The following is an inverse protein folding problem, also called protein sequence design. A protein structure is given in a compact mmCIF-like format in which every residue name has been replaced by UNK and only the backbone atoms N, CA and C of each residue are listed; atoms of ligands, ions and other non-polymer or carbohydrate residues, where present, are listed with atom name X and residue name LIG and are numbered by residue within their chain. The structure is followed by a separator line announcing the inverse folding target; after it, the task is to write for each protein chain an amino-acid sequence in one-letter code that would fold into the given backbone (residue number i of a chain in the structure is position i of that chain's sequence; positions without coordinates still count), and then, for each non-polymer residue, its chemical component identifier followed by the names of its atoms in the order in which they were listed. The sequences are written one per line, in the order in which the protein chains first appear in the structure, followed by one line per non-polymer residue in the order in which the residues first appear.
data_IF_112960561832
#
_entry.id   IF_112960561832
#
_cell.length_a   1.000
_cell.length_b   1.000
_cell.length_c   1.000
_cell.angle_alpha   90.00
_cell.angle_beta   90.00
_cell.angle_gamma   90.00
#
_symmetry.space_group_name_H-M   'P 1'
#
loop_
_entity.id
_entity.type
_entity.pdbx_description
1 polymer ?
#
# COMPACT_ATOMS: atom_id res chain seq x y z
N UNK A 1 -8.09 -7.92 12.44
CA UNK A 1 -8.75 -8.25 11.56
C UNK A 1 -8.79 -7.41 10.34
N UNK A 2 -8.63 -5.92 10.61
CA UNK A 2 -9.12 -5.14 9.71
C UNK A 2 -7.57 -4.19 9.56
N UNK A 3 -6.48 -4.43 9.65
CA UNK A 3 -5.34 -3.79 10.03
C UNK A 3 -4.62 -3.43 8.41
N UNK A 4 -4.64 -4.51 7.81
CA UNK A 4 -4.81 -4.51 6.39
C UNK A 4 -5.19 -3.95 5.21
N UNK A 5 -6.45 -3.45 5.55
CA UNK A 5 -7.33 -2.65 4.76
C UNK A 5 -6.49 -1.25 5.34
N UNK A 6 -6.75 -0.41 6.85
CA UNK A 6 -6.13 0.44 6.93
C UNK A 6 -4.72 0.46 6.81
N UNK A 7 -3.65 -0.03 6.50
CA UNK A 7 -2.45 -0.10 5.56
C UNK A 7 -2.41 0.10 4.39
N UNK A 8 -3.23 -0.81 3.87
CA UNK A 8 -3.58 -0.23 1.81
C UNK A 8 -4.19 1.35 1.79
N UNK A 9 -5.17 1.93 2.58
CA UNK A 9 -5.64 2.92 2.37
C UNK A 9 -4.92 3.98 2.56
N UNK A 10 -3.40 4.01 3.95
CA UNK A 10 -2.49 4.62 4.05
C UNK A 10 -1.37 5.04 3.27
N UNK A 11 -0.87 3.76 2.56
CA UNK A 11 0.01 3.85 1.38
C UNK A 11 -0.98 3.96 0.36
N UNK A 12 -2.30 3.80 -0.24
CA UNK A 12 -2.74 4.56 -1.35
C UNK A 12 -2.61 5.59 -1.34
N UNK A 13 -3.45 6.29 -0.48
CA UNK A 13 -3.56 7.56 -0.33
C UNK A 13 -2.37 8.77 0.46
N UNK A 14 -1.54 8.19 1.18
CA UNK A 14 -0.07 9.05 1.18
C UNK A 14 0.44 9.25 -0.46
N UNK A 15 0.79 8.27 -1.35
CA UNK A 15 1.36 7.85 -2.55
C UNK A 15 0.24 8.71 -3.70
N UNK A 16 -0.59 8.78 -3.31
CA UNK A 16 -1.92 9.93 -4.03
C UNK A 16 -1.66 10.96 -3.98
N UNK A 17 -1.37 11.22 -2.58
CA UNK A 17 -1.13 12.87 -2.02
C UNK A 17 0.17 13.53 -2.62
N UNK A 18 0.56 12.29 -2.51
CA UNK A 18 2.47 12.96 -2.75
C UNK A 18 2.65 13.01 -4.34
N UNK A 19 2.10 12.02 -5.42
CA UNK A 19 1.60 12.93 -6.63
C UNK A 19 0.95 14.17 -6.58
N UNK A 20 -0.02 14.26 -6.36
CA UNK A 20 -1.01 15.24 -6.47
C UNK A 20 -0.15 16.65 -5.94
N UNK A 21 1.18 16.48 -5.17
CA UNK A 21 1.66 17.35 -4.13
C UNK A 21 3.36 17.74 -4.91
N UNK A 22 3.27 17.16 -5.68
CA UNK A 22 4.73 17.08 -6.98
C UNK A 22 5.78 17.06 -6.10
N UNK A 23 5.32 15.88 -4.41
CA UNK A 23 6.58 16.35 -3.28
C UNK A 23 7.47 14.96 -4.23
N UNK A 24 7.15 14.16 -4.66
CA UNK A 24 7.99 12.65 -4.81
C UNK A 24 8.14 12.51 -6.51
N UNK A 25 8.83 12.55 -6.90
CA UNK A 25 9.55 12.20 -8.06
C UNK A 25 8.53 10.90 -9.46
N UNK A 26 8.37 11.68 -10.95
CA UNK A 26 8.34 11.23 -11.70
C UNK A 26 8.78 9.72 -12.30
N UNK A 27 9.20 9.51 -10.97
CA UNK A 27 10.20 7.94 -11.12
C UNK A 27 9.39 6.43 -10.38
N UNK A 28 8.34 6.15 -11.66
CA UNK A 28 8.02 5.15 -10.85
C UNK A 28 7.77 4.49 -12.68
N UNK A 29 7.27 3.04 -12.34
CA UNK A 29 7.00 2.34 -13.68
C UNK A 29 5.50 3.50 -14.49
N UNK A 30 5.33 3.48 -15.89
CA UNK A 30 4.56 4.47 -16.45
C UNK A 30 2.86 3.66 -16.02
N UNK A 31 2.91 2.94 -15.76
CA UNK A 31 1.43 1.89 -15.60
C UNK A 31 0.87 2.75 -13.65
N UNK A 32 1.78 3.65 -12.91
CA UNK A 32 1.54 4.04 -12.00
C UNK A 32 1.63 5.72 -11.86
N UNK A 33 1.80 6.50 -13.06
CA UNK A 33 1.55 7.81 -13.63
C UNK A 33 0.07 8.14 -13.77
N UNK A 34 -0.77 9.23 -12.87
CA UNK A 34 -1.87 9.61 -12.97
C UNK A 34 -1.84 10.45 -14.11
N UNK A 35 -2.78 10.33 -14.94
CA UNK A 35 -3.68 10.85 -16.11
C UNK A 35 -4.61 11.54 -15.63
N UNK A 36 -4.87 12.83 -15.77
CA UNK A 36 -6.17 13.92 -15.71
C UNK A 36 -7.08 13.13 -17.32
N UNK A 37 -8.52 12.81 -16.74
CA UNK A 37 -9.11 12.82 -17.84
C UNK A 37 -8.98 13.38 -18.93
N UNK A 38 -9.32 12.44 -20.15
CA UNK A 38 -9.24 13.39 -21.57
C UNK A 38 -9.49 14.60 -21.79
N UNK A 39 -8.81 15.74 -21.78
CA UNK A 39 -9.53 17.06 -21.71
C UNK A 39 -8.97 17.96 -20.83
N UNK A 40 -8.59 17.18 -19.71
CA UNK A 40 -8.36 17.97 -19.02
C UNK A 40 -6.33 18.09 -18.29
N UNK A 41 -5.73 19.71 -18.43
CA UNK A 41 -4.27 19.83 -17.97
C UNK A 41 -3.87 19.70 -16.29
N UNK A 42 -5.26 19.53 -15.30
CA UNK A 42 -4.85 19.95 -13.86
C UNK A 42 -5.54 19.21 -13.17
N UNK A 43 -4.81 17.81 -12.51
CA UNK A 43 -5.54 17.11 -11.84
C UNK A 43 -6.73 17.56 -10.60
N UNK A 44 -6.91 18.74 -10.39
CA UNK A 44 -7.88 19.51 -9.70
C UNK A 44 -9.12 19.70 -10.54
N UNK A 45 -9.18 19.78 -11.46
CA UNK A 45 -10.30 19.77 -12.63
C UNK A 45 -10.78 18.20 -12.92
N UNK A 46 -9.67 16.82 -13.00
CA UNK A 46 -10.33 15.76 -13.06
C UNK A 46 -11.33 15.16 -11.98
N UNK A 47 -11.42 15.66 -10.77
CA UNK A 47 -11.96 15.41 -9.48
C UNK A 47 -13.10 15.99 -9.59
N UNK A 48 -14.46 15.60 -9.78
CA UNK A 48 -15.56 16.66 -9.32
C UNK A 48 -15.81 16.61 -7.48
N UNK A 49 -16.78 17.57 -7.35
CA UNK A 49 -16.81 17.64 -5.87
C UNK A 49 -16.73 17.20 -4.81
N UNK A 50 -17.17 15.99 -5.01
CA UNK A 50 -17.72 14.68 -4.22
C UNK A 50 -16.92 13.88 -4.14
N UNK A 51 -16.11 13.68 -5.49
CA UNK A 51 -14.27 13.08 -5.28
C UNK A 51 -13.62 13.62 -4.49
N UNK A 52 -13.82 15.19 -4.96
CA UNK A 52 -12.72 16.09 -4.03
C UNK A 52 -12.99 15.69 -2.62
N UNK A 53 -14.03 16.16 -1.92
CA UNK A 53 -14.21 15.95 -0.91
C UNK A 53 -13.98 14.13 -0.07
N UNK A 54 -14.11 13.47 -0.92
CA UNK A 54 -13.80 12.18 -0.59
C UNK A 54 -12.25 12.25 -0.66
N UNK A 55 -11.59 12.89 -1.37
CA UNK A 55 -10.33 12.51 -1.19
C UNK A 55 -9.75 13.27 -0.09
N UNK A 56 -10.23 14.54 0.46
CA UNK A 56 -9.76 15.24 1.43
C UNK A 56 -9.99 14.42 2.85
N UNK A 57 -11.06 13.60 2.75
CA UNK A 57 -11.56 12.56 4.11
C UNK A 57 -10.47 11.57 4.16
N UNK A 58 -10.18 10.87 3.28
CA UNK A 58 -9.18 10.08 2.65
C UNK A 58 -8.20 10.43 3.38
N UNK A 59 -7.44 11.99 3.08
CA UNK A 59 -6.32 12.02 3.12
C UNK A 59 -6.52 12.42 5.13
N UNK A 60 -7.28 13.09 5.01
CA UNK A 60 -7.78 13.41 6.75
C UNK A 60 -7.54 12.19 8.06
N UNK A 61 -7.84 10.83 7.54
CA UNK A 61 -7.75 10.05 8.04
C UNK A 61 -6.29 9.28 7.54
N UNK A 62 -5.98 8.68 6.32
CA UNK A 62 -4.89 7.71 6.07
C UNK A 62 -3.65 8.81 5.47
N UNK A 63 -3.28 9.57 4.83
CA UNK A 63 -2.22 10.28 4.77
C UNK A 63 -1.13 10.52 5.82
N UNK A 64 0.30 9.55 5.67
CA UNK A 64 1.12 9.21 6.51
C UNK A 64 2.44 9.83 6.02
N UNK A 65 2.71 11.12 5.48
CA UNK A 65 4.04 11.31 5.03
C UNK A 65 5.17 11.90 5.84
N UNK A 66 6.22 11.66 6.10
CA UNK A 66 7.00 11.97 6.54
C UNK A 66 7.96 13.74 6.45
N UNK A 67 7.58 13.80 4.78
CA UNK A 67 7.92 15.38 4.81
C UNK A 67 7.79 16.11 5.16
N UNK A 68 6.10 16.54 5.39
CA UNK A 68 5.94 18.12 5.97
C UNK A 68 4.55 17.23 7.27
N UNK A 69 4.68 18.51 8.21
CA UNK A 69 3.51 18.21 8.74
C UNK A 69 2.02 18.20 8.25
N UNK A 70 1.66 17.12 9.13
CA UNK A 70 -0.03 16.41 8.39
C UNK A 70 -0.72 17.65 8.15
N UNK A 71 -1.33 18.57 9.07
CA UNK A 71 -2.09 19.73 9.09
C UNK A 71 -1.48 20.85 7.56
N UNK A 72 -0.73 20.92 7.74
CA UNK A 72 -0.10 21.96 6.77
C UNK A 72 -0.27 21.26 5.39
N UNK A 73 0.45 19.73 5.07
CA UNK A 73 0.08 19.08 4.11
C UNK A 73 -1.33 18.54 3.30
N UNK A 74 -2.48 18.86 4.49
CA UNK A 74 -3.86 18.34 3.68
C UNK A 74 -4.08 19.66 3.32
N UNK A 75 -3.98 21.23 3.80
CA UNK A 75 -3.95 22.53 3.59
C UNK A 75 -3.92 22.60 2.13
N UNK A 76 -2.34 22.24 2.22
CA UNK A 76 -1.97 22.22 0.76
C UNK A 76 -2.46 21.68 -0.38
N UNK A 77 -2.85 19.87 -0.29
CA UNK A 77 -3.52 19.58 -0.84
C UNK A 77 -5.23 19.81 -1.02
N UNK A 78 -5.63 20.88 -0.25
CA UNK A 78 -7.40 21.33 -0.55
C UNK A 78 -6.84 22.32 -1.41
N UNK A 79 -5.69 23.31 -1.44
CA UNK A 79 -5.69 24.26 -1.66
C UNK A 79 -5.58 23.75 -3.67
N UNK A 80 -4.95 22.38 -3.85
CA UNK A 80 -4.16 22.33 -5.12
C UNK A 80 -5.36 21.32 -5.95
N UNK A 81 -6.33 21.20 -5.53
CA UNK A 81 -7.54 20.41 -5.88
C UNK A 81 -8.46 21.27 -5.70
N UNK A 82 -8.41 22.75 -5.03
CA UNK A 82 -9.73 23.58 -5.38
C UNK A 82 -10.47 23.71 -4.37
N UNK A 83 -10.68 22.85 -3.10
CA UNK A 83 -12.30 22.52 -2.45
C UNK A 83 -12.63 23.65 -1.69
N UNK A 84 -13.84 24.44 -1.27
CA UNK A 84 -14.09 25.20 -0.65
C UNK A 84 -15.39 24.64 -0.46
N UNK A 85 -15.22 24.85 1.10
CA UNK A 85 -16.19 24.32 2.38
C UNK A 85 -16.75 25.93 3.05
N UNK A 86 -16.89 26.64 2.40
CA UNK A 86 -17.21 28.00 3.25
C UNK A 86 -18.43 27.86 4.22
N UNK A 87 -19.12 27.01 4.15
CA UNK A 87 -20.48 26.56 4.61
C UNK A 87 -20.38 26.19 5.83
N UNK A 88 -18.68 25.18 5.73
CA UNK A 88 -18.18 24.83 7.19
C UNK A 88 -18.08 26.04 8.13
N UNK A 89 -17.85 27.04 7.70
CA UNK A 89 -17.84 28.30 9.17
C UNK A 89 -19.33 28.87 9.35
N UNK A 90 -20.52 28.32 8.45
CA UNK A 90 -21.68 29.07 8.45
C UNK A 90 -21.97 29.28 9.97
N UNK A 91 -22.18 28.21 11.18
CA UNK A 91 -22.38 28.20 12.37
C UNK A 91 -21.57 28.99 13.07
N UNK A 92 -20.32 29.55 12.69
CA UNK A 92 -19.51 30.62 13.64
C UNK A 92 -19.80 31.85 13.04
N UNK A 93 -20.35 31.63 11.58
CA UNK A 93 -20.93 33.42 11.13
C UNK A 93 -21.83 33.70 11.42
N UNK A 94 -22.65 33.01 11.64
CA UNK A 94 -24.17 33.30 12.78
C UNK A 94 -23.64 33.85 13.96
N UNK A 95 -22.97 33.49 15.11
CA UNK A 95 -22.47 33.70 16.08
C UNK A 95 -21.71 35.26 15.87
N UNK A 96 -21.13 35.05 15.22
CA UNK A 96 -20.39 36.83 14.78
C UNK A 96 -21.15 37.81 14.32
N UNK A 97 -22.51 37.41 13.12
CA UNK A 97 -23.64 38.79 12.64
C UNK A 97 -24.06 38.75 13.98
N UNK A 98 -24.99 37.82 14.83
CA UNK A 98 -25.56 38.15 16.44
C UNK A 98 -24.85 38.99 16.98
N UNK A 99 -23.52 38.81 17.63
CA UNK A 99 -22.49 39.69 17.86
C UNK A 99 -22.64 40.90 17.72
N UNK A 100 -22.38 41.09 16.05
CA UNK A 100 -21.96 42.46 15.82
C UNK A 100 -23.63 43.62 15.41
N UNK A 101 -24.70 42.44 15.54
CA UNK A 101 -25.81 42.81 15.75
C UNK A 101 -26.32 43.67 16.98
N UNK A 102 -26.05 42.99 17.87
CA UNK A 102 -26.26 43.09 19.17
C UNK A 102 -25.03 44.28 19.86
N UNK A 103 -24.10 44.74 18.85
CA UNK A 103 -22.85 45.68 19.01
C UNK A 103 -23.52 46.98 18.74
N UNK A 104 -24.32 46.66 17.27
CA UNK A 104 -24.46 47.52 16.57
C UNK A 104 -25.39 48.54 16.72
N UNK A 105 -26.40 48.13 17.77
CA UNK A 105 -27.93 48.93 18.37
C UNK A 105 -27.69 49.33 19.23
N UNK A 106 -26.28 48.64 20.22
CA UNK A 106 -25.66 49.14 21.22
C UNK A 106 -25.02 50.43 21.08
N UNK A 107 -24.60 50.86 20.41
CA UNK A 107 -23.89 52.20 19.78
C UNK A 107 -24.58 53.09 18.84
N UNK A 108 -25.78 52.72 18.00
CA UNK A 108 -26.98 53.39 17.94
C UNK A 108 -27.48 53.78 18.79
N UNK A 109 -27.74 53.54 20.05
CA UNK A 109 -28.62 53.87 20.91
C UNK A 109 -28.46 54.34 21.86
N UNK A 110 -27.10 54.49 21.73
CA UNK A 110 -26.10 55.54 22.57
C UNK A 110 -25.72 54.87 24.17
N UNK A 111 -26.03 54.27 24.41
CA UNK A 111 -26.56 53.69 25.88
C UNK A 111 -26.07 51.76 26.20
N UNK A 112 -24.43 51.83 25.76
CA UNK A 112 -24.19 50.54 26.06
C UNK A 112 -23.91 50.36 27.40
N UNK A 113 -23.71 51.25 28.18
CA UNK A 113 -23.93 50.71 30.00
C UNK A 113 -24.92 50.38 30.33
N UNK A 114 -26.01 50.53 29.57
CA UNK A 114 -27.61 49.88 30.14
C UNK A 114 -27.68 48.62 29.38
N UNK A 115 -27.15 48.40 28.29
CA UNK A 115 -27.36 46.46 27.92
C UNK A 115 -26.13 46.02 28.13
N UNK A 116 -25.31 46.61 28.66
CA UNK A 116 -24.30 45.32 29.24
C UNK A 116 -25.30 45.09 30.46
N UNK A 117 -25.52 45.82 31.10
CA UNK A 117 -26.15 45.27 32.71
C UNK A 117 -27.51 44.45 32.50
N UNK A 118 -27.60 44.23 31.31
CA UNK A 118 -29.52 43.49 30.76
C UNK A 118 -28.49 41.67 30.69
N UNK A 119 -29.60 41.26 31.70
CA UNK A 119 -28.59 39.66 31.53
C UNK A 119 -29.34 39.09 30.30
N UNK A 120 -30.48 39.48 29.67
CA UNK A 120 -30.35 38.89 27.97
C UNK A 120 -29.39 38.98 26.99
N UNK A 121 -28.87 39.89 27.14
CA UNK A 121 -27.74 40.22 25.99
C UNK A 121 -26.71 39.12 26.13
N UNK A 122 -26.45 39.02 27.07
CA UNK A 122 -25.15 37.99 27.51
C UNK A 122 -26.31 36.11 26.78
N UNK A 123 -27.41 36.21 27.35
CA UNK A 123 -28.20 35.19 26.90
C UNK A 123 -28.30 34.90 25.18
N UNK A 124 -28.71 35.94 24.82
CA UNK A 124 -28.96 35.94 23.01
C UNK A 124 -27.39 35.32 22.42
N UNK A 125 -26.35 36.36 22.98
CA UNK A 125 -24.72 35.63 22.51
C UNK A 125 -24.75 34.54 22.64
N UNK A 126 -24.68 33.92 24.03
CA UNK A 126 -24.60 32.40 24.54
C UNK A 126 -25.21 31.26 23.25
N UNK A 127 -26.59 31.40 23.21
CA UNK A 127 -27.50 30.87 22.26
C UNK A 127 -27.06 31.13 20.82
N UNK A 128 -26.57 32.22 20.40
CA UNK A 128 -26.04 32.37 19.18
C UNK A 128 -24.49 31.76 18.76
N UNK A 129 -23.70 31.36 19.91
CA UNK A 129 -23.05 30.48 19.81
C UNK A 129 -23.14 29.19 20.23
N UNK A 130 -24.10 28.56 20.66
CA UNK A 130 -24.71 27.56 20.87
C UNK A 130 -24.71 26.31 19.38
N UNK A 131 -24.61 26.39 18.37
CA UNK A 131 -24.67 25.61 17.23
C UNK A 131 -23.27 25.34 16.95
N UNK A 132 -22.32 26.48 17.03
CA UNK A 132 -20.96 26.03 17.06
C UNK A 132 -20.54 25.42 17.74
N UNK A 133 -20.96 25.86 19.36
CA UNK A 133 -20.06 24.98 20.49
C UNK A 133 -20.90 23.34 20.72
N UNK A 134 -21.94 23.02 19.90
CA UNK A 134 -22.00 21.60 19.63
C UNK A 134 -21.35 21.03 18.14
N UNK A 135 -21.39 21.31 17.33
CA UNK A 135 -20.60 21.20 15.80
C UNK A 135 -19.16 20.98 16.45
N UNK A 136 -18.54 21.83 17.65
CA UNK A 136 -17.03 21.64 17.58
C UNK A 136 -17.38 19.96 18.69
N UNK A 137 -17.62 20.01 19.69
CA UNK A 137 -17.94 18.87 20.69
C UNK A 137 -17.82 17.71 20.08
N UNK A 138 -18.97 17.42 18.82
CA UNK A 138 -19.24 16.95 18.13
C UNK A 138 -18.26 16.12 17.51
N UNK A 139 -17.40 17.26 16.62
CA UNK A 139 -16.00 16.65 15.84
C UNK A 139 -15.10 16.09 16.73
N UNK A 140 -15.17 17.06 18.09
CA UNK A 140 -13.76 16.34 18.69
C UNK A 140 -13.87 15.25 19.65
N UNK A 141 -15.47 14.50 19.88
CA UNK A 141 -16.17 13.18 20.09
C UNK A 141 -15.95 12.84 18.93
N UNK A 142 -15.76 12.62 17.67
CA UNK A 142 -15.70 11.97 16.25
C UNK A 142 -14.12 11.77 16.01
N UNK A 143 -13.20 12.65 16.68
CA UNK A 143 -11.88 12.61 16.03
C UNK A 143 -11.35 11.75 16.95
N UNK A 144 -11.76 11.66 18.50
CA UNK A 144 -11.43 10.91 19.31
C UNK A 144 -11.74 9.58 19.01
N UNK A 145 -13.04 9.37 18.59
CA UNK A 145 -13.14 7.89 18.24
C UNK A 145 -12.73 7.21 16.96
N UNK A 146 -12.39 8.53 15.73
CA UNK A 146 -11.13 8.28 14.79
C UNK A 146 -9.82 7.63 15.51
N UNK A 147 -8.71 8.45 16.06
CA UNK A 147 -7.82 8.18 16.87
C UNK A 147 -7.44 6.70 17.50
N UNK A 148 -9.40 6.51 17.61
CA UNK A 148 -8.79 5.02 18.74
C UNK A 148 -8.94 3.80 17.67
N UNK A 149 -9.39 4.10 16.59
CA UNK A 149 -9.83 3.22 15.86
C UNK A 149 -8.76 3.11 14.64
N UNK A 150 -8.13 3.77 14.18
CA UNK A 150 -7.00 3.78 13.23
C UNK A 150 -6.73 3.05 14.32
N UNK A 151 -5.76 1.71 13.39
CA UNK A 151 -5.29 0.43 14.01
C UNK A 151 -3.85 0.62 13.81
N UNK A 152 -3.49 1.38 12.21
CA UNK A 152 -1.97 1.00 11.72
C UNK A 152 -1.38 2.43 12.22
N UNK A 153 -2.10 3.61 12.11
CA UNK A 153 -1.95 5.05 12.17
C UNK A 153 -2.10 5.67 13.34
N UNK A 154 -0.91 5.75 14.10
CA UNK A 154 -1.14 7.03 15.29
C UNK A 154 -1.80 8.13 14.88
N UNK A 155 -2.61 8.89 15.72
CA UNK A 155 -3.38 10.04 14.88
C UNK A 155 -3.63 11.02 16.39
N UNK A 156 -3.10 12.27 15.74
CA UNK A 156 -3.41 13.54 16.88
C UNK A 156 -4.71 14.03 17.22
N UNK A 157 -5.78 13.39 17.78
CA UNK A 157 -7.18 14.02 17.81
C UNK A 157 -7.45 15.46 17.80
N UNK A 158 -6.31 16.12 17.82
CA UNK A 158 -6.62 17.49 18.04
C UNK A 158 -6.64 18.04 16.44
N UNK A 159 -5.42 17.61 15.57
CA UNK A 159 -5.35 17.38 14.20
C UNK A 159 -6.64 16.95 13.49
N UNK A 160 -6.66 15.79 13.73
CA UNK A 160 -8.09 15.03 12.98
C UNK A 160 -9.63 16.42 13.38
N UNK A 161 -9.93 16.83 14.53
CA UNK A 161 -10.64 17.72 14.57
C UNK A 161 -10.47 18.64 13.64
N UNK A 162 -8.92 19.41 13.98
CA UNK A 162 -8.77 20.89 13.07
C UNK A 162 -9.42 20.20 11.35
N UNK A 163 -9.38 19.15 11.22
CA UNK A 163 -9.47 18.44 9.32
C UNK A 163 -11.00 18.67 9.15
N UNK A 164 -11.62 17.89 10.45
CA UNK A 164 -12.84 17.58 10.27
C UNK A 164 -13.59 19.04 10.70
N UNK A 165 -13.19 20.29 10.92
CA UNK A 165 -14.06 21.46 11.01
C UNK A 165 -14.16 22.12 9.84
N UNK A 166 -13.07 21.51 9.09
CA UNK A 166 -12.70 22.62 7.55
C UNK A 166 -14.31 21.88 6.23
N UNK A 167 -14.54 21.17 6.78
CA UNK A 167 -15.62 20.19 6.14
C UNK A 167 -17.23 21.13 6.42
N UNK A 168 -18.45 20.91 5.55
CA UNK A 168 -19.16 21.36 5.98
C UNK A 168 -20.46 20.02 6.27
N UNK A 169 -21.45 20.87 7.43
CA UNK A 169 -21.83 19.44 8.08
C UNK A 169 -22.33 18.44 6.85
N UNK A 170 -23.12 18.86 5.95
CA UNK A 170 -23.46 17.84 4.89
C UNK A 170 -22.77 17.56 4.19
N UNK A 171 -21.53 17.28 3.91
CA UNK A 171 -20.49 17.03 3.60
C UNK A 171 -20.10 15.91 4.71
N UNK A 172 -20.04 15.71 5.67
CA UNK A 172 -19.73 14.92 6.96
C UNK A 172 -20.76 13.81 7.20
N UNK A 173 -22.19 14.41 6.84
CA UNK A 173 -23.07 13.41 6.57
C UNK A 173 -22.88 11.87 5.85
N UNK A 174 -23.21 10.95 7.01
CA UNK A 174 -23.32 9.50 6.29
C UNK A 174 -21.79 9.09 5.28
N UNK A 175 -20.99 9.66 5.86
CA UNK A 175 -19.75 9.46 5.24
C UNK A 175 -19.09 8.10 5.68
N UNK A 176 -18.27 7.19 5.45
CA UNK A 176 -17.91 6.28 5.75
C UNK A 176 -16.24 6.70 6.59
N UNK A 177 -16.32 6.77 8.03
CA UNK A 177 -15.59 7.49 8.99
C UNK A 177 -14.87 6.13 9.82
N UNK A 178 -13.64 6.00 9.89
CA UNK A 178 -13.22 4.69 11.26
C UNK A 178 -13.42 5.27 12.54
N UNK A 179 -15.12 5.67 12.69
CA UNK A 179 -14.97 6.22 13.82
C UNK A 179 -15.68 4.77 15.18
N UNK A 180 -15.91 3.70 14.22
CA UNK A 180 -16.73 2.43 14.66
C UNK A 180 -15.54 1.42 14.07
N UNK A 181 -15.69 0.30 15.47
CA UNK A 181 -15.40 -0.60 14.81
C UNK A 181 -15.75 -2.00 14.13
N UNK A 182 -16.22 -1.28 12.88
CA UNK A 182 -16.76 -1.76 11.53
C UNK A 182 -15.50 -2.46 10.72
N UNK A 183 -15.84 -3.38 9.67
CA UNK A 183 -15.10 -3.19 8.57
C UNK A 183 -15.55 -2.54 7.35
N UNK A 184 -17.42 -2.69 7.39
CA UNK A 184 -18.02 -2.10 6.41
C UNK A 184 -17.42 -0.61 5.52
N UNK A 185 -16.94 0.39 6.42
CA UNK A 185 -16.81 1.72 6.14
C UNK A 185 -15.42 1.71 5.32
N UNK A 186 -14.48 0.65 6.05
CA UNK A 186 -13.29 0.25 5.23
C UNK A 186 -13.58 0.39 4.03
N UNK A 187 -14.18 -0.48 3.57
CA UNK A 187 -14.67 -1.43 2.08
C UNK A 187 -14.85 -0.10 1.76
N UNK A 188 -15.89 1.20 1.78
CA UNK A 188 -16.26 2.04 1.18
C UNK A 188 -15.63 3.11 1.22
N UNK A 189 -14.29 3.03 1.96
CA UNK A 189 -13.29 4.08 1.84
C UNK A 189 -12.41 3.58 0.85
N UNK A 190 -12.01 2.08 0.49
CA UNK A 190 -11.63 1.88 -0.33
C UNK A 190 -12.18 2.49 -2.21
N UNK A 191 -13.54 1.90 -1.91
CA UNK A 191 -14.69 2.17 -3.46
C UNK A 191 -14.14 3.38 -3.88
N UNK A 192 -14.27 4.72 -2.42
CA UNK A 192 -13.99 6.09 -2.61
C UNK A 192 -12.31 6.07 -2.97
N UNK A 193 -11.89 5.81 -2.50
CA UNK A 193 -10.24 5.54 -3.13
C UNK A 193 -9.76 5.64 -4.48
N UNK A 194 -10.42 4.06 -5.26
CA UNK A 194 -10.83 3.41 -6.37
C UNK A 194 -11.74 5.01 -7.28
N UNK A 195 -12.60 5.37 -6.88
CA UNK A 195 -13.70 6.27 -7.26
C UNK A 195 -12.92 7.61 -7.90
N UNK A 196 -11.70 7.86 -7.11
CA UNK A 196 -10.62 9.23 -6.57
C UNK A 196 -9.66 8.44 -8.09
N UNK A 197 -9.16 7.74 -8.13
CA UNK A 197 -7.98 6.95 -8.91
C UNK A 197 -8.33 7.32 -10.45
N UNK A 198 -9.64 6.34 -10.49
CA UNK A 198 -10.07 6.10 -12.07
C UNK A 198 -10.47 7.56 -12.48
N UNK A 199 -11.18 8.59 -12.05
CA UNK A 199 -10.85 9.99 -12.58
C UNK A 199 -9.45 10.22 -13.45
N UNK A 200 -8.74 10.17 -12.43
CA UNK A 200 -7.25 10.46 -12.79
C UNK A 200 -6.14 9.71 -13.59
N UNK A 201 -7.07 8.49 -14.05
CA UNK A 201 -7.22 7.51 -15.49
C UNK A 201 -6.63 6.31 -14.80
N UNK A 202 -6.73 6.00 -13.37
CA UNK A 202 -5.89 4.34 -12.84
C UNK A 202 -7.42 3.58 -12.70
N UNK A 203 -6.96 2.23 -13.84
CA UNK A 203 -7.89 1.73 -13.98
C UNK A 203 -8.18 0.27 -12.77
N UNK A 204 -7.40 0.21 -12.01
CA UNK A 204 -6.95 -0.93 -11.23
C UNK A 204 -6.18 -0.80 -10.13
N UNK A 205 -5.94 -1.49 -8.44
CA UNK A 205 -5.24 -1.33 -7.93
C UNK A 205 -4.87 -2.69 -7.73
N UNK A 206 -3.27 -2.61 -7.00
CA UNK A 206 -2.27 -4.09 -7.31
C UNK A 206 -1.53 -4.03 -6.04
N UNK A 207 -2.23 -5.36 -5.00
CA UNK A 207 -1.50 -4.93 -3.43
C UNK A 207 -0.31 -6.24 -3.46
N UNK A 208 0.51 -5.32 -3.83
CA UNK A 208 1.74 -6.89 -3.51
C UNK A 208 2.05 -6.10 -1.94
N UNK A 209 2.16 -7.46 -1.21
CA UNK A 209 2.97 -8.06 -0.23
C UNK A 209 3.76 -9.05 -0.34
N UNK A 210 4.59 -8.43 -0.16
CA UNK A 210 6.58 -8.96 -0.23
C UNK A 210 7.15 -8.79 1.50
N UNK A 211 7.70 -9.91 1.30
CA UNK A 211 8.94 -9.85 2.29
C UNK A 211 8.67 -10.31 4.28
N UNK A 212 7.00 -10.66 3.48
CA UNK A 212 6.30 -11.38 5.20
C UNK A 212 6.86 -11.23 6.57
N UNK A 213 8.15 -12.14 6.27
CA UNK A 213 9.06 -12.99 7.17
C UNK A 213 10.45 -12.10 7.62
N UNK A 214 10.98 -11.13 6.94
CA UNK A 214 11.58 -10.30 7.25
C UNK A 214 11.47 -9.35 8.76
N UNK A 215 10.72 -8.61 8.75
CA UNK A 215 10.06 -8.03 10.08
C UNK A 215 10.41 -8.16 11.21
N UNK A 216 11.03 -7.80 12.27
CA UNK A 216 11.41 -8.07 13.58
C UNK A 216 10.67 -8.83 14.55
N UNK A 217 9.29 -8.76 14.47
CA UNK A 217 7.97 -9.11 15.36
C UNK A 217 7.45 -10.45 14.88
N UNK A 218 7.68 -10.65 13.02
CA UNK A 218 7.65 -11.67 12.67
C UNK A 218 9.17 -12.70 12.97
N UNK A 219 9.86 -12.42 12.60
CA UNK A 219 11.34 -12.90 12.61
C UNK A 219 11.17 -14.62 12.18
N UNK A 220 10.82 -14.50 11.19
CA UNK A 220 10.42 -15.49 10.27
C UNK A 220 9.65 -16.93 10.55
N UNK A 221 8.90 -16.56 11.84
CA UNK A 221 7.98 -17.56 12.22
C UNK A 221 6.34 -17.68 12.02
N UNK A 222 7.01 -19.13 11.59
CA UNK A 222 5.38 -19.23 10.16
C UNK A 222 3.92 -19.14 11.17
N UNK A 223 3.78 -18.69 12.56
CA UNK A 223 2.98 -18.44 13.24
C UNK A 223 2.31 -17.35 13.14
N UNK A 224 3.12 -16.43 13.49
CA UNK A 224 3.12 -15.00 12.89
C UNK A 224 2.87 -14.43 11.88
N UNK A 225 3.61 -15.18 10.35
CA UNK A 225 3.15 -14.96 9.17
C UNK A 225 1.91 -14.98 9.25
N UNK A 226 1.04 -16.79 9.74
CA UNK A 226 0.03 -16.96 9.43
C UNK A 226 -1.18 -16.22 10.23
N UNK A 227 -0.99 -15.34 11.03
CA UNK A 227 -1.60 -14.28 11.89
C UNK A 227 -2.01 -13.23 11.24
N UNK A 228 -0.89 -12.76 10.53
CA UNK A 228 -1.33 -11.56 9.56
C UNK A 228 -1.86 -11.94 8.55
N UNK A 229 -1.25 -12.91 7.98
CA UNK A 229 -1.79 -13.09 6.45
C UNK A 229 -3.72 -13.59 6.61
N UNK A 230 -3.89 -13.88 7.66
CA UNK A 230 -5.51 -14.56 7.42
C UNK A 230 -6.32 -14.03 7.32
N UNK A 231 -6.16 -13.06 7.73
CA UNK A 231 -7.25 -11.87 7.53
C UNK A 231 -7.58 -11.79 6.54
N UNK A 232 -6.41 -11.59 5.70
CA UNK A 232 -6.71 -10.83 4.36
C UNK A 232 -7.11 -12.15 3.15
N UNK A 233 -7.03 -13.24 3.76
CA UNK A 233 -7.80 -14.49 2.75
C UNK A 233 -8.58 -14.54 2.80
N UNK A 234 -9.65 -13.32 3.36
CA UNK A 234 -11.21 -13.37 3.16
C UNK A 234 -12.13 -12.91 2.09
N UNK A 235 -12.70 -13.89 1.81
CA UNK A 235 -13.64 -13.73 0.17
C UNK A 235 -14.13 -12.34 0.18
N UNK A 236 -14.75 -11.36 1.20
CA UNK A 236 -14.94 -10.28 1.20
C UNK A 236 -13.76 -9.08 0.70
N UNK A 237 -12.99 -9.46 0.85
CA UNK A 237 -11.14 -8.89 0.83
C UNK A 237 -10.52 -9.08 -0.72
N UNK A 238 -10.62 -10.47 -0.74
CA UNK A 238 -10.06 -10.98 -2.41
C UNK A 238 -10.93 -10.53 -3.32
N UNK A 239 -12.48 -10.25 -2.84
CA UNK A 239 -13.10 -10.22 -4.82
C UNK A 239 -13.70 -8.47 -4.54
N UNK A 240 -13.04 -7.90 -3.97
CA UNK A 240 -12.71 -6.10 -4.17
C UNK A 240 -12.74 -6.03 -5.82
N UNK A 241 -13.78 -5.24 -6.31
CA UNK A 241 -13.65 -4.75 -7.68
C UNK A 241 -12.71 -4.08 -8.33
N UNK A 242 -12.00 -4.41 -9.35
CA UNK A 242 -10.80 -3.31 -9.38
C UNK A 242 -9.45 -3.44 -8.83
N UNK A 243 -9.21 -4.35 -7.45
CA UNK A 243 -8.44 -4.37 -7.07
C UNK A 243 -7.48 -6.20 -7.40
N UNK A 244 -6.50 -6.45 -7.75
CA UNK A 244 -5.69 -7.25 -7.33
C UNK A 244 -4.71 -7.44 -6.13
N UNK A 245 -4.35 -9.24 -6.32
CA UNK A 245 -3.54 -9.05 -4.89
C UNK A 245 -2.33 -9.77 -5.51
N UNK A 246 -1.16 -9.71 -4.72
CA UNK A 246 0.24 -10.53 -5.47
C UNK A 246 0.95 -11.09 -3.54
N UNK A 247 0.51 -11.69 -3.52
CA UNK A 247 1.52 -12.75 -2.15
C UNK A 247 1.78 -13.26 -2.33
N UNK A 248 3.32 -12.72 -2.05
CA UNK A 248 4.64 -13.53 -2.03
C UNK A 248 4.68 -14.26 -0.70
N UNK A 249 4.29 -15.43 -0.33
CA UNK A 249 4.29 -15.86 1.14
C UNK A 249 5.07 -17.16 1.03
N UNK A 250 6.17 -17.57 1.92
CA UNK A 250 6.54 -19.02 2.49
C UNK A 250 5.72 -20.00 1.98
N UNK A 251 6.23 -20.85 1.17
CA UNK A 251 5.87 -22.13 0.71
C UNK A 251 4.95 -23.19 1.95
N UNK A 252 5.47 -22.87 2.89
CA UNK A 252 4.94 -24.24 4.31
C UNK A 252 3.64 -23.56 4.59
N UNK A 253 3.11 -22.32 4.44
CA UNK A 253 2.09 -21.66 4.43
C UNK A 253 1.10 -22.22 3.89
N UNK A 254 1.13 -22.64 2.45
CA UNK A 254 -0.10 -23.17 1.85
C UNK A 254 -0.36 -24.59 2.18
N UNK A 255 0.72 -25.41 2.90
CA UNK A 255 -0.07 -26.61 3.82
C UNK A 255 -0.68 -25.98 4.99
N UNK A 256 -0.52 -25.18 5.29
CA UNK A 256 -1.10 -24.68 6.57
C UNK A 256 -2.46 -24.04 6.18
N UNK A 257 -2.79 -23.44 5.10
CA UNK A 257 -3.79 -23.29 4.75
C UNK A 257 -4.99 -24.65 4.06
N UNK A 258 -4.35 -25.63 3.28
CA UNK A 258 -4.77 -26.15 3.16
C UNK A 258 -5.26 -27.34 4.46
N UNK A 259 -4.76 -27.79 5.91
CA UNK A 259 -5.62 -28.33 7.07
C UNK A 259 -5.20 -27.40 7.90
N UNK A 260 -6.18 -26.31 7.35
CA UNK A 260 -7.10 -25.75 7.86
C UNK A 260 -9.00 -26.06 8.34
N UNK A 261 -9.14 -25.61 9.34
CA UNK A 261 -10.94 -25.84 9.80
C UNK A 261 -11.91 -25.15 8.45
N UNK A 262 -13.28 -25.90 8.58
CA UNK A 262 -14.14 -25.59 7.73
C UNK A 262 -14.92 -24.07 7.85
N UNK A 263 -14.79 -23.63 9.00
CA UNK A 263 -14.84 -22.15 8.95
C UNK A 263 -13.98 -21.32 7.92
N UNK A 264 -12.81 -21.58 8.38
CA UNK A 264 -11.54 -20.88 7.22
C UNK A 264 -12.10 -20.83 5.81
N UNK A 265 -11.99 -21.98 5.45
CA UNK A 265 -12.33 -22.39 3.91
C UNK A 265 -13.61 -22.26 3.29
N UNK A 266 -14.96 -21.72 4.20
CA UNK A 266 -15.75 -21.34 3.40
C UNK A 266 -15.77 -19.70 4.08
N UNK A 267 -15.17 -19.20 4.99
CA UNK A 267 -15.08 -17.95 4.68
C UNK A 267 -13.97 -17.20 3.74
N UNK A 268 -12.94 -17.78 3.74
CA UNK A 268 -12.05 -17.93 2.13
C UNK A 268 -12.23 -17.97 0.81
N UNK A 269 -13.00 -19.27 0.26
CA UNK A 269 -13.41 -19.85 -0.70
C UNK A 269 -12.45 -19.50 -1.88
N UNK A 270 -10.95 -19.68 -1.11
CA UNK A 270 -10.01 -19.92 -2.55
C UNK A 270 -10.73 -20.53 -3.70
N UNK A 271 -11.09 -21.43 -3.40
CA UNK A 271 -11.79 -21.96 -4.82
C UNK A 271 -12.36 -21.46 -5.93
N UNK A 272 -13.18 -20.29 -5.18
CA UNK A 272 -13.97 -19.82 -6.43
C UNK A 272 -13.23 -17.94 -6.26
N UNK A 273 -11.75 -17.80 -6.20
CA UNK A 273 -10.72 -16.98 -6.60
C UNK A 273 -9.91 -17.45 -8.04
N UNK A 274 -9.43 -16.44 -8.92
CA UNK A 274 -9.00 -16.65 -9.53
C UNK A 274 -7.05 -16.95 -9.32
N UNK A 275 -7.06 -17.91 -7.89
CA UNK A 275 -5.92 -17.88 -7.38
C UNK A 275 -4.92 -18.61 -8.12
N UNK A 276 -3.61 -18.03 -8.33
CA UNK A 276 -2.36 -18.83 -9.10
C UNK A 276 -1.70 -19.31 -7.93
N UNK A 277 -1.82 -20.52 -7.42
CA UNK A 277 -1.46 -21.31 -5.78
C UNK A 277 0.36 -21.06 -5.89
N UNK A 278 0.91 -21.24 -6.77
CA UNK A 278 2.78 -21.14 -6.94
C UNK A 278 3.04 -20.23 -7.95
N UNK A 279 4.16 -19.66 -7.89
CA UNK A 279 5.00 -18.86 -9.20
C UNK A 279 6.59 -19.62 -8.83
N UNK A 280 5.85 -20.71 -9.79
CA UNK A 280 7.39 -21.88 -10.15
C UNK A 280 8.34 -21.18 -11.42
N UNK A 281 9.77 -21.01 -10.48
CA UNK A 281 10.62 -20.96 -11.70
C UNK A 281 10.72 -22.00 -12.98
N UNK A 282 10.75 -21.74 -14.59
CA UNK A 282 10.63 -22.68 -15.02
C UNK A 282 12.24 -22.46 -15.58
N UNK A 283 12.55 -24.10 -16.58
CA UNK A 283 14.46 -23.88 -17.08
C UNK A 283 14.49 -22.69 -17.92
N UNK A 284 13.42 -22.42 -18.51
CA UNK A 284 13.51 -21.48 -19.61
C UNK A 284 13.58 -20.33 -18.68
N UNK A 285 12.67 -19.82 -18.14
CA UNK A 285 13.04 -18.40 -17.14
C UNK A 285 14.25 -17.94 -16.88
N UNK A 286 14.47 -19.08 -15.99
CA UNK A 286 16.03 -19.75 -15.61
C UNK A 286 17.42 -19.01 -16.25
N UNK A 287 17.40 -19.78 -17.35
CA UNK A 287 18.45 -19.80 -18.66
C UNK A 287 18.11 -18.03 -19.21
N UNK A 288 16.72 -17.78 -19.58
CA UNK A 288 17.42 -16.04 -19.97
C UNK A 288 17.67 -15.37 -18.68
N UNK A 289 17.18 -15.39 -17.50
CA UNK A 289 17.65 -14.62 -16.68
C UNK A 289 19.43 -14.74 -16.35
N UNK A 290 19.81 -16.16 -16.62
CA UNK A 290 21.30 -16.09 -16.60
C UNK A 290 22.04 -15.78 -17.34
N UNK A 291 21.53 -15.70 -18.83
CA UNK A 291 22.30 -14.62 -19.72
C UNK A 291 21.76 -13.47 -20.01
N UNK A 292 21.01 -12.95 -19.41
CA UNK A 292 20.67 -11.00 -19.29
C UNK A 292 22.29 -11.06 -17.83
N UNK A 293 22.10 -11.72 -16.73
CA UNK A 293 23.45 -11.67 -16.06
C UNK A 293 24.88 -11.73 -16.40
N UNK A 294 24.80 -12.64 -17.49
CA UNK A 294 26.31 -12.83 -18.57
C UNK A 294 26.36 -12.04 -19.29
N UNK A 295 24.81 -11.16 -19.91
CA UNK A 295 25.25 -9.92 -20.76
C UNK A 295 25.39 -8.93 -19.97
N UNK A 296 24.85 -8.64 -18.73
CA UNK A 296 25.37 -7.15 -18.37
C UNK A 296 26.79 -7.66 -17.88
N UNK A 297 27.10 -7.99 -17.72
CA UNK A 297 28.95 -8.21 -17.39
C UNK A 297 30.01 -8.63 -18.84
N UNK A 298 28.93 -8.42 -20.03
CA UNK A 298 29.75 -8.40 -21.06
C UNK A 298 30.80 -7.64 -21.74
N UNK A 299 32.11 -7.27 -21.83
CA UNK A 299 32.40 -6.69 -22.93
C UNK A 299 31.93 -5.70 -23.88
N UNK A 300 32.13 -4.66 -24.40
CA UNK A 300 31.49 -4.06 -25.34
C UNK A 300 31.51 -4.79 -26.52
N UNK A 301 30.53 -4.76 -27.61
CA UNK A 301 30.01 -5.64 -28.41
C UNK A 301 30.13 -6.83 -28.50
N UNK A 302 30.18 -7.70 -27.24
CA UNK A 302 30.57 -9.54 -26.88
C UNK A 302 28.73 -9.16 -26.90
N UNK A 303 28.43 -10.92 -26.46
CA UNK A 303 27.01 -11.20 -25.85
C UNK A 303 27.50 -12.68 -25.52
N UNK A 304 28.57 -13.26 -24.43
CA UNK A 304 28.38 -14.05 -24.36
C UNK A 304 27.04 -14.69 -23.33
N UNK A 305 26.69 -16.22 -23.78
CA UNK A 305 25.72 -16.87 -23.02
C UNK A 305 26.32 -17.80 -22.34
N UNK A 306 25.37 -18.90 -21.19
CA UNK A 306 25.55 -19.69 -20.61
C UNK A 306 25.93 -20.95 -21.53
N UNK A 307 25.23 -20.99 -22.84
CA UNK A 307 25.85 -22.40 -23.45
C UNK A 307 27.03 -22.43 -23.98
N UNK A 308 27.91 -20.88 -23.71
CA UNK A 308 29.38 -21.13 -24.86
C UNK A 308 30.27 -21.48 -23.68
N UNK A 309 29.87 -21.86 -22.16
CA UNK A 309 30.51 -22.38 -20.92
C UNK A 309 30.41 -23.31 -21.12
N UNK A 310 29.67 -24.55 -21.35
CA UNK A 310 29.06 -25.79 -21.45
C UNK A 310 29.55 -26.75 -22.78
N UNK A 311 30.22 -27.92 -22.49
CA UNK A 311 30.45 -28.17 -24.10
C UNK A 311 29.23 -28.77 -24.75
N UNK A 312 29.43 -29.21 -25.82
CA UNK A 312 28.22 -29.71 -27.20
C UNK A 312 27.99 -31.40 -26.12
N UNK A 313 28.33 -32.00 -25.51
CA UNK A 313 27.79 -33.07 -24.82
C UNK A 313 26.85 -32.91 -24.20
N UNK A 314 26.51 -31.72 -23.52
CA UNK A 314 25.46 -31.40 -22.86
C UNK A 314 24.89 -30.76 -23.62
N UNK A 315 23.08 -31.57 -24.11
CA UNK A 315 22.21 -30.85 -24.63
C UNK A 315 21.50 -29.70 -24.23
N UNK A 316 20.77 -29.33 -24.55
CA UNK A 316 20.17 -28.01 -24.16
C UNK A 316 19.10 -28.08 -23.07
N UNK A 317 18.41 -29.32 -24.17
CA UNK A 317 17.14 -29.63 -22.96
C UNK A 317 17.39 -30.34 -21.95
N UNK A 318 18.43 -31.08 -21.48
CA UNK A 318 18.94 -31.61 -19.94
C UNK A 318 19.66 -30.40 -19.49
N UNK A 319 19.99 -29.41 -20.02
CA UNK A 319 20.30 -28.23 -19.53
C UNK A 319 19.34 -27.46 -18.74
N UNK A 320 18.06 -27.47 -19.81
CA UNK A 320 17.30 -26.54 -19.22
C UNK A 320 16.28 -27.28 -17.88
N UNK A 321 16.28 -28.44 -18.43
CA UNK A 321 15.95 -29.79 -16.85
C UNK A 321 16.91 -29.28 -16.05
N UNK A 322 18.26 -29.39 -15.93
CA UNK A 322 19.32 -29.09 -14.75
C UNK A 322 18.77 -27.90 -14.63
N UNK A 323 18.33 -26.99 -15.01
CA UNK A 323 18.50 -25.37 -14.40
C UNK A 323 16.95 -25.34 -13.67
N UNK A 324 16.31 -26.12 -14.29
CA UNK A 324 14.28 -26.55 -13.75
C UNK A 324 14.77 -27.33 -12.10
N UNK A 325 15.57 -28.04 -12.12
CA UNK A 325 15.77 -28.87 -10.92
C UNK A 325 16.07 -27.91 -9.71
N UNK A 326 17.23 -26.89 -10.20
CA UNK A 326 17.42 -25.80 -9.21
C UNK A 326 15.94 -24.88 -8.34
N UNK A 327 15.20 -24.95 -9.13
CA UNK A 327 14.17 -24.31 -8.41
C UNK A 327 14.01 -22.55 -8.43
N UNK A 328 15.40 -22.10 -8.12
CA UNK A 328 15.20 -20.77 -7.69
C UNK A 328 16.83 -20.14 -8.13
N UNK A 329 16.38 -18.74 -8.63
CA UNK A 329 17.25 -17.94 -8.97
C UNK A 329 18.78 -17.86 -8.08
N UNK A 330 18.30 -18.41 -7.27
CA UNK A 330 19.65 -18.45 -5.31
C UNK A 330 20.44 -19.99 -5.67
N UNK A 331 19.46 -21.11 -5.92
CA UNK A 331 20.23 -22.26 -6.22
C UNK A 331 20.89 -22.12 -7.26
N UNK A 332 20.57 -21.86 -8.57
CA UNK A 332 21.18 -21.55 -10.19
C UNK A 332 22.47 -20.71 -9.60
N UNK A 333 22.57 -19.71 -9.14
CA UNK A 333 24.06 -19.03 -9.15
C UNK A 333 24.91 -19.77 -8.29
N UNK A 334 24.17 -19.84 -6.94
CA UNK A 334 25.40 -21.28 -6.04
C UNK A 334 25.51 -22.06 -6.98
N UNK A 335 24.88 -23.02 -7.57
CA UNK A 335 25.41 -24.14 -8.04
C UNK A 335 26.35 -23.27 -9.32
N UNK A 336 25.84 -22.62 -10.64
CA UNK A 336 26.68 -21.87 -11.59
C UNK A 336 28.42 -21.55 -10.77
N UNK A 337 28.01 -20.86 -9.78
CA UNK A 337 29.94 -20.82 -9.18
C UNK A 337 30.54 -21.64 -8.53
N UNK A 338 29.88 -22.45 -8.39
CA UNK A 338 30.32 -23.73 -7.64
C UNK A 338 30.94 -24.74 -9.04
N UNK A 339 29.84 -25.05 -10.18
CA UNK A 339 30.72 -25.53 -11.35
C UNK A 339 31.89 -24.93 -11.63
N UNK A 340 31.64 -23.65 -12.08
CA UNK A 340 32.82 -22.75 -12.77
C UNK A 340 34.46 -23.22 -11.49
N UNK A 341 33.98 -22.95 -10.02
CA UNK A 341 34.93 -22.98 -9.02
C UNK A 341 35.86 -24.34 -9.43
N UNK A 342 34.90 -25.37 -9.60
CA UNK A 342 35.30 -26.88 -9.91
C UNK A 342 36.28 -26.85 -10.80
N UNK A 343 35.59 -26.60 -11.81
CA UNK A 343 35.95 -26.71 -13.21
C UNK A 343 37.20 -25.60 -13.70
N UNK A 344 37.37 -24.44 -13.23
CA UNK A 344 38.53 -24.07 -12.98
C UNK A 344 39.81 -24.45 -12.46
N UNK A 345 39.23 -25.23 -11.07
CA UNK A 345 40.50 -26.15 -9.62
C UNK A 345 40.90 -27.01 -10.66
N UNK A 346 40.51 -27.65 -11.80
CA UNK A 346 40.77 -29.30 -12.24
C UNK A 346 41.84 -29.24 -13.42
N UNK A 347 41.58 -28.14 -14.25
CA UNK A 347 42.62 -27.54 -15.14
C UNK A 347 43.49 -26.56 -14.88
N UNK A 348 44.96 -27.15 -15.48
CA UNK A 348 45.88 -25.72 -15.39
C UNK A 348 45.79 -25.04 -16.43
N UNK A 349 47.11 -23.69 -16.47
CA UNK A 349 47.62 -23.49 -17.43
C UNK A 349 47.72 -23.24 -18.87
N UNK A 350 48.27 -25.02 -18.54
CA UNK A 350 49.61 -25.39 -19.59
C UNK A 350 48.54 -26.36 -20.21
N UNK A 351 47.24 -27.07 -19.56
CA UNK A 351 46.29 -27.66 -20.19
C UNK A 351 44.65 -27.43 -20.38
N UNK A 352 44.70 -25.52 -21.04
CA UNK A 352 43.62 -25.41 -20.62
C UNK A 352 42.15 -25.97 -21.28
N UNK A 353 40.86 -26.14 -20.31
CA UNK A 353 39.61 -26.36 -20.94
C UNK A 353 38.89 -24.73 -20.78
N UNK A 354 38.38 -25.13 -22.26
CA UNK A 354 37.43 -23.73 -21.96
C UNK A 354 36.26 -24.16 -22.27
N UNK A 355 35.76 -24.75 -21.96
CA UNK A 355 34.35 -25.55 -21.55
C UNK A 355 33.98 -27.07 -20.94
N UNK A 356 32.97 -26.39 -19.81
CA UNK A 356 32.97 -27.45 -18.94
C UNK A 356 32.22 -28.86 -19.63
N UNK A 357 32.76 -30.37 -19.26
CA UNK A 357 32.54 -31.20 -19.56
C UNK A 357 31.51 -31.99 -19.03
N UNK A 358 30.45 -33.02 -19.47
CA UNK A 358 29.29 -33.52 -18.86
C UNK A 358 29.32 -33.85 -17.86
N UNK A 359 30.89 -34.51 -17.37
CA UNK A 359 31.02 -35.44 -16.63
C UNK A 359 31.04 -34.10 -15.19
N UNK A 360 31.88 -33.34 -15.75
CA UNK A 360 31.74 -31.90 -14.46
C UNK A 360 30.71 -31.47 -13.87
N UNK A 361 29.79 -31.35 -15.11
CA UNK A 361 28.55 -30.87 -15.14
C UNK A 361 27.45 -31.79 -14.19
N UNK A 362 27.47 -33.00 -14.31
CA UNK A 362 26.60 -33.87 -14.04
C UNK A 362 27.04 -34.24 -12.36
N UNK A 363 28.40 -34.20 -12.20
CA UNK A 363 28.87 -35.06 -10.80
C UNK A 363 28.56 -33.54 -10.08
N UNK A 364 28.59 -32.46 -10.20
CA UNK A 364 28.89 -31.24 -9.70
C UNK A 364 27.23 -31.04 -9.37
N UNK A 365 26.14 -31.37 -10.72
CA UNK A 365 25.35 -31.27 -10.07
C UNK A 365 24.24 -32.09 -8.95
N UNK A 366 24.66 -33.28 -9.35
CA UNK A 366 24.29 -34.28 -8.49
C UNK A 366 24.75 -34.04 -6.63
N UNK A 367 25.98 -33.56 -6.77
CA UNK A 367 26.58 -33.13 -5.11
C UNK A 367 25.18 -31.98 -4.89
N UNK A 368 25.38 -30.99 -5.57
CA UNK A 368 24.35 -29.63 -5.00
C UNK A 368 22.99 -30.16 -4.89
N UNK A 369 21.96 -30.89 -5.68
CA UNK A 369 20.78 -31.13 -5.74
C UNK A 369 20.73 -32.41 -4.12
N UNK A 370 21.32 -33.36 -4.11
CA UNK A 370 21.48 -34.17 -2.29
C UNK A 370 22.07 -33.06 -1.53
N UNK A 371 22.73 -32.17 -1.54
CA UNK A 371 22.88 -31.40 -0.46
C UNK A 371 21.48 -30.03 -0.33
N UNK A 372 21.04 -29.86 -1.44
CA UNK A 372 19.89 -29.31 -1.62
C UNK A 372 18.69 -30.13 -1.32
N UNK A 373 18.71 -31.27 -1.27
CA UNK A 373 17.30 -31.89 -0.47
C UNK A 373 17.39 -32.51 0.60
N UNK A 374 19.26 -32.26 1.42
CA UNK A 374 19.26 -32.02 2.74
C UNK A 374 19.26 -30.91 3.81
N UNK A 375 19.00 -29.84 2.76
CA UNK A 375 18.65 -28.89 3.37
C UNK A 375 17.28 -28.37 3.57
N UNK A 376 16.22 -28.68 2.70
CA UNK A 376 14.71 -29.19 2.63
C UNK A 376 14.26 -29.73 3.33
N UNK A 377 14.86 -31.09 3.84
CA UNK A 377 14.63 -31.90 4.79
C UNK A 377 14.83 -30.99 6.37
N UNK A 378 15.66 -30.38 6.15
CA UNK A 378 15.99 -29.55 8.07
C UNK A 378 16.93 -30.67 8.41
N UNK A 379 17.81 -31.02 7.74
CA UNK A 379 19.01 -32.46 8.00
C UNK A 379 19.96 -31.54 8.08
N UNK A 380 20.17 -30.34 7.67
CA UNK A 380 21.37 -29.67 7.31
C UNK A 380 21.42 -27.88 7.66
N UNK A 381 21.84 -27.62 9.19
CA UNK A 381 22.16 -26.10 9.13
C UNK A 381 22.39 -25.20 8.15
N UNK A 382 21.60 -24.38 7.68
CA UNK A 382 21.71 -23.40 6.48
C UNK A 382 23.17 -22.69 6.35
#
# INVERSE_FOLDING_TARGET
LWDHMDAILSLGVTDLVDHLLDESHRQGPEANRLRPTPGESKFGKALDRVQKRDLLLLAACYDNSTGAPFTTRWRRLRHTIGYTGWTAWAEAALGLVVLAVVLGVMFYTGNAASWLSRPWVYLVAGFAWLPWLYKWARQRARAGRIARNLRVLRRDPGSIRELLASFAANDLLNQPLPDKARTDDRYELLAKLQGVLRALGVTGVLVLVDRVDEPHLINGKTELVRDLIWPMLDNKFLKQPGVGFKLLLPAELADHAHREDRDFHQRARLDKQNMVPSLDWTGQALWDLTNDRIAACAAEGQTPKLRDLISDDVSDERLLDALRALRTPRHLFKFLFRLISNHCAAHTDSDPAWKISRETFESVLAVYTREQAAVDRGLSVG
#
